data_IF_906827758658
#
_entry.id   IF_906827758658
#
_cell.length_a   1.000
_cell.length_b   1.000
_cell.length_c   1.000
_cell.angle_alpha   90.00
_cell.angle_beta   90.00
_cell.angle_gamma   90.00
#
_symmetry.space_group_name_H-M   'P 1'
#
loop_
_entity.id
_entity.type
_entity.pdbx_description
1 polymer ?
#
# COMPACT_ATOMS: atom_id res chain seq x y z
N UNK A 1 -29.72 -5.13 4.55
CA UNK A 1 -28.86 -6.43 3.55
C UNK A 1 -27.80 -5.63 3.22
N UNK A 2 -27.35 -4.44 3.21
CA UNK A 2 -26.34 -4.06 2.94
C UNK A 2 -24.76 -4.18 3.77
N UNK A 3 -25.87 -3.85 4.90
CA UNK A 3 -24.84 -4.73 6.40
C UNK A 3 -24.00 -5.66 6.58
N UNK A 4 -25.25 -6.87 6.04
CA UNK A 4 -24.80 -7.82 6.26
C UNK A 4 -24.50 -9.03 4.62
N UNK A 5 -23.68 -8.27 4.00
CA UNK A 5 -23.80 -8.63 2.66
C UNK A 5 -22.74 -9.62 2.56
N UNK A 6 -22.10 -9.85 2.96
CA UNK A 6 -21.03 -11.06 2.94
C UNK A 6 -21.71 -12.48 3.25
N UNK A 7 -22.71 -12.40 4.35
CA UNK A 7 -23.21 -13.43 5.19
C UNK A 7 -24.34 -13.87 3.97
N UNK A 8 -24.97 -12.86 3.19
CA UNK A 8 -26.25 -13.05 2.52
C UNK A 8 -25.20 -13.43 0.96
N UNK A 9 -24.22 -12.78 0.63
CA UNK A 9 -23.13 -13.29 -0.37
C UNK A 9 -23.43 -15.11 -0.45
N UNK A 10 -22.59 -15.52 1.13
CA UNK A 10 -22.05 -16.77 0.70
C UNK A 10 -23.10 -17.71 1.03
N UNK A 11 -24.35 -17.43 2.16
CA UNK A 11 -25.44 -18.15 1.46
C UNK A 11 -26.25 -18.51 0.96
N UNK A 12 -26.28 -17.22 -0.09
CA UNK A 12 -26.76 -17.45 -2.05
C UNK A 12 -26.14 -18.35 -2.80
N UNK A 13 -24.53 -17.93 -2.50
CA UNK A 13 -24.04 -18.70 -3.52
C UNK A 13 -23.79 -20.56 -3.52
N UNK A 14 -24.03 -20.37 -1.84
CA UNK A 14 -23.77 -22.02 -1.24
C UNK A 14 -24.77 -23.12 -2.01
N UNK A 15 -25.81 -22.05 -2.02
CA UNK A 15 -27.26 -23.20 -3.11
C UNK A 15 -27.60 -22.15 -4.31
N UNK A 16 -27.87 -23.41 -4.88
CA UNK A 16 -27.97 -22.62 -6.86
C UNK A 16 -29.59 -22.38 -6.88
N UNK A 17 -30.38 -22.61 -5.28
CA UNK A 17 -31.90 -22.15 -5.53
C UNK A 17 -32.21 -20.54 -5.30
N UNK A 18 -30.86 -19.74 -5.35
CA UNK A 18 -30.84 -18.00 -4.61
C UNK A 18 -30.76 -17.87 -6.14
N UNK A 19 -31.14 -17.86 -7.20
CA UNK A 19 -30.36 -17.29 -8.62
C UNK A 19 -31.21 -15.22 -8.24
N UNK A 20 -32.30 -15.40 -8.06
CA UNK A 20 -32.47 -13.52 -7.37
C UNK A 20 -31.56 -12.97 -6.92
N UNK A 21 -31.42 -14.02 -5.50
CA UNK A 21 -30.28 -13.35 -4.70
C UNK A 21 -28.99 -12.92 -5.02
N UNK A 22 -28.45 -14.19 -5.53
CA UNK A 22 -27.32 -14.01 -6.35
C UNK A 22 -27.07 -13.36 -7.86
N UNK A 23 -28.18 -13.02 -8.46
CA UNK A 23 -28.12 -11.43 -9.17
C UNK A 23 -28.35 -10.71 -8.89
N UNK A 24 -28.89 -10.00 -7.53
CA UNK A 24 -28.71 -8.96 -6.81
C UNK A 24 -27.33 -8.52 -6.21
N UNK A 25 -26.41 -9.73 -5.47
CA UNK A 25 -25.08 -9.88 -5.09
C UNK A 25 -23.94 -9.14 -6.11
N UNK A 26 -24.61 -10.04 -6.77
CA UNK A 26 -23.52 -9.71 -8.41
C UNK A 26 -23.35 -7.86 -8.61
N UNK A 27 -25.12 -7.58 -8.97
CA UNK A 27 -25.69 -6.35 -9.94
C UNK A 27 -24.48 -5.21 -8.42
N UNK A 28 -24.57 -5.93 -7.24
CA UNK A 28 -24.21 -4.10 -6.13
C UNK A 28 -22.75 -4.83 -6.25
N UNK A 29 -21.52 -5.79 -6.49
CA UNK A 29 -20.57 -5.96 -6.74
C UNK A 29 -20.18 -5.12 -7.72
N UNK A 30 -20.42 -5.44 -9.03
CA UNK A 30 -21.01 -4.76 -9.74
C UNK A 30 -20.66 -3.24 -10.39
N UNK A 31 -21.88 -2.95 -9.64
CA UNK A 31 -22.06 -1.05 -9.77
C UNK A 31 -21.49 -0.13 -8.16
N UNK A 32 -21.88 -0.87 -7.06
CA UNK A 32 -21.90 0.01 -6.26
C UNK A 32 -20.85 -1.25 -5.04
N UNK A 33 -19.11 -1.47 -5.73
CA UNK A 33 -18.37 -2.30 -4.65
C UNK A 33 -17.88 -1.57 -3.28
N UNK A 34 -18.51 -0.14 -3.65
CA UNK A 34 -17.95 0.84 -2.30
C UNK A 34 -18.87 0.00 -0.97
N UNK A 35 -19.63 0.02 -1.70
CA UNK A 35 -21.04 -0.60 -0.29
C UNK A 35 -20.38 -1.54 0.66
N UNK A 36 -19.92 -2.61 -0.18
CA UNK A 36 -19.11 -3.76 0.84
C UNK A 36 -18.05 -3.24 1.64
N UNK A 37 -17.10 -2.57 1.29
CA UNK A 37 -16.26 -2.09 2.41
C UNK A 37 -16.54 -1.50 3.53
N UNK A 38 -17.94 -1.00 3.40
CA UNK A 38 -19.05 -0.40 4.28
C UNK A 38 -19.76 -1.56 5.61
N UNK A 39 -19.75 -2.63 5.14
CA UNK A 39 -20.70 -3.74 5.78
C UNK A 39 -20.32 -4.22 6.73
N UNK A 40 -20.57 -4.27 7.87
CA UNK A 40 -20.74 -4.63 9.49
C UNK A 40 -19.43 -6.03 9.50
N UNK A 41 -19.92 -6.84 8.39
CA UNK A 41 -19.24 -8.30 7.84
C UNK A 41 -18.11 -8.37 7.10
N UNK A 42 -17.50 -6.70 6.64
CA UNK A 42 -16.69 -7.26 5.83
C UNK A 42 -14.86 -7.47 6.05
N UNK A 43 -14.65 -7.86 7.27
CA UNK A 43 -13.90 -8.47 7.29
C UNK A 43 -14.23 -10.16 7.63
N UNK A 44 -15.26 -10.49 7.50
CA UNK A 44 -15.65 -12.24 6.69
C UNK A 44 -15.73 -11.94 5.24
N UNK A 45 -15.82 -11.28 4.43
CA UNK A 45 -15.49 -11.25 3.16
C UNK A 45 -14.56 -12.40 2.54
N UNK A 46 -15.04 -13.02 2.04
CA UNK A 46 -14.22 -14.44 1.11
C UNK A 46 -12.89 -13.80 0.61
N UNK A 47 -11.75 -14.16 0.47
CA UNK A 47 -10.54 -13.46 -0.39
C UNK A 47 -11.04 -13.24 -1.63
N UNK A 48 -11.35 -14.27 -2.72
CA UNK A 48 -11.57 -14.01 -4.11
C UNK A 48 -12.66 -12.83 -4.06
N UNK A 49 -13.88 -12.40 -3.57
CA UNK A 49 -14.70 -11.39 -3.61
C UNK A 49 -13.71 -10.53 -2.90
N UNK A 50 -13.11 -10.36 -2.12
CA UNK A 50 -12.33 -9.06 -1.76
C UNK A 50 -11.21 -8.40 -3.20
N UNK A 51 -10.28 -9.49 -3.47
CA UNK A 51 -9.94 -9.23 -5.01
C UNK A 51 -10.64 -8.36 -5.92
N UNK A 52 -11.91 -9.17 -6.19
CA UNK A 52 -12.68 -8.86 -7.04
C UNK A 52 -13.22 -7.22 -6.67
N UNK A 53 -13.72 -6.71 -6.13
CA UNK A 53 -13.63 -5.55 -5.40
C UNK A 53 -12.70 -4.76 -5.82
N UNK A 54 -11.98 -5.07 -5.44
CA UNK A 54 -10.38 -3.80 -5.47
C UNK A 54 -9.94 -3.82 -6.83
N UNK A 55 -10.21 -4.58 -7.93
CA UNK A 55 -9.76 -4.81 -9.15
C UNK A 55 -10.47 -3.59 -10.18
N UNK A 56 -11.51 -3.47 -9.75
CA UNK A 56 -12.84 -2.93 -9.63
C UNK A 56 -13.24 -1.48 -10.20
N UNK A 57 -12.48 -1.12 -11.29
CA UNK A 57 -13.11 0.43 -11.67
C UNK A 57 -14.02 1.04 -11.63
N UNK A 58 -14.84 0.44 -11.14
CA UNK A 58 -16.18 1.16 -10.58
C UNK A 58 -16.05 1.70 -9.25
N UNK A 59 -15.18 1.26 -8.62
CA UNK A 59 -14.71 1.44 -7.10
C UNK A 59 -14.79 3.07 -6.79
N UNK A 60 -15.81 3.60 -6.13
CA UNK A 60 -15.71 5.37 -6.05
C UNK A 60 -14.92 4.90 -4.48
N UNK A 61 -13.44 4.64 -4.55
CA UNK A 61 -12.54 4.66 -3.29
C UNK A 61 -11.48 5.36 -3.89
N UNK A 62 -11.00 6.05 -3.33
CA UNK A 62 -9.16 6.41 -3.53
C UNK A 62 -7.96 5.01 -2.82
N UNK A 63 -7.31 5.43 -3.37
CA UNK A 63 -6.11 3.71 -3.38
C UNK A 63 -5.55 3.90 -2.10
N UNK A 64 -4.99 4.99 -1.53
CA UNK A 64 -5.11 4.98 -0.36
C UNK A 64 -5.91 3.93 0.43
N UNK A 65 -7.52 4.46 0.69
CA UNK A 65 -8.23 4.08 1.42
C UNK A 65 -8.67 2.44 1.06
N UNK A 66 -8.39 2.28 -0.25
CA UNK A 66 -8.44 0.87 -0.71
C UNK A 66 -7.06 -0.50 0.37
N UNK A 67 -5.91 0.38 0.51
CA UNK A 67 -4.60 -0.21 0.93
C UNK A 67 -5.09 -0.20 2.96
N UNK A 68 -5.84 0.68 3.33
CA UNK A 68 -6.41 0.77 4.34
C UNK A 68 -7.61 -0.37 4.12
N UNK A 69 -8.36 -0.31 3.50
CA UNK A 69 -9.26 -1.51 4.35
C UNK A 69 -8.67 -3.17 3.76
N UNK A 70 -7.64 -3.24 2.89
CA UNK A 70 -6.67 -4.32 2.63
C UNK A 70 -6.33 -4.67 3.83
N UNK A 71 -5.55 -3.76 4.61
CA UNK A 71 -5.06 -4.14 5.83
C UNK A 71 -5.95 -4.10 7.28
N UNK A 72 -6.84 -3.74 7.33
CA UNK A 72 -7.94 -4.11 8.44
C UNK A 72 -8.28 -5.38 7.92
N UNK A 73 -8.79 -5.64 6.54
CA UNK A 73 -9.21 -7.02 6.48
C UNK A 73 -7.49 -8.11 6.85
N UNK A 74 -6.70 -7.99 6.28
CA UNK A 74 -5.41 -8.63 7.15
C UNK A 74 -5.46 -8.50 8.58
N UNK A 75 -5.30 -7.87 9.27
CA UNK A 75 -5.83 -7.37 10.47
C UNK A 75 -6.54 -8.73 11.11
N UNK A 76 -8.04 -8.22 10.64
CA UNK A 76 -8.94 -9.32 11.04
C UNK A 76 -9.13 -10.78 10.84
N UNK A 77 -7.86 -11.00 10.04
CA UNK A 77 -8.00 -12.68 9.70
C UNK A 77 -6.57 -13.10 10.83
N UNK A 78 -5.85 -12.01 11.30
CA UNK A 78 -4.76 -12.11 12.03
C UNK A 78 -5.02 -11.81 13.53
N UNK A 79 -6.05 -12.29 14.44
CA UNK A 79 -6.66 -11.58 15.90
C UNK A 79 -5.12 -11.83 17.14
N UNK A 80 -5.07 -10.84 17.51
CA UNK A 80 -3.79 -10.84 18.20
C UNK A 80 -2.41 -10.29 17.74
N UNK A 81 -2.60 -9.38 16.70
CA UNK A 81 -1.37 -8.54 16.19
C UNK A 81 -1.52 -7.51 17.24
N UNK A 82 -0.11 -6.98 17.29
CA UNK A 82 -0.24 -5.37 17.80
C UNK A 82 -1.03 -4.12 17.09
N UNK A 83 -1.39 -3.43 17.72
CA UNK A 83 -2.20 -1.97 17.26
C UNK A 83 -1.34 -1.04 16.18
N UNK A 84 0.42 -1.14 16.65
CA UNK A 84 1.08 -0.42 15.73
C UNK A 84 2.22 -1.31 15.58
N UNK A 85 2.37 -1.20 13.77
CA UNK A 85 3.04 -2.06 12.86
C UNK A 85 4.72 -1.97 13.33
N UNK A 86 4.82 -0.80 14.47
CA UNK A 86 6.44 -1.09 15.03
C UNK A 86 6.57 -1.72 15.96
N UNK A 87 5.56 -2.38 16.40
CA UNK A 87 6.07 -3.42 17.28
C UNK A 87 5.40 -4.49 16.70
N UNK A 88 5.37 -5.02 15.73
CA UNK A 88 5.57 -6.59 15.18
C UNK A 88 6.68 -7.29 14.83
N UNK A 89 6.96 -8.66 15.21
CA UNK A 89 7.63 -9.10 15.36
C UNK A 89 7.97 -9.54 14.13
N UNK A 90 8.97 -10.73 13.89
CA UNK A 90 9.25 -11.25 12.09
C UNK A 90 7.84 -12.22 12.27
N UNK A 91 7.56 -13.09 13.03
CA UNK A 91 6.41 -13.59 12.68
C UNK A 91 4.76 -13.04 12.12
N UNK A 92 4.88 -12.20 12.80
CA UNK A 92 3.62 -11.01 12.51
C UNK A 92 3.41 -10.75 11.53
N UNK A 93 5.14 -10.26 11.01
CA UNK A 93 4.79 -9.47 9.20
C UNK A 93 4.70 -10.51 8.45
N UNK A 94 5.42 -11.96 8.59
CA UNK A 94 4.82 -13.49 7.76
C UNK A 94 3.91 -14.08 7.88
N UNK A 95 2.94 -13.85 8.97
CA UNK A 95 1.37 -14.22 8.74
C UNK A 95 0.44 -13.45 7.99
N UNK A 96 0.92 -11.76 8.72
CA UNK A 96 0.23 -10.73 7.16
C UNK A 96 0.58 -10.81 6.05
N UNK A 97 1.88 -11.33 5.78
CA UNK A 97 2.32 -11.21 4.49
C UNK A 97 1.38 -12.68 3.63
N UNK A 98 1.81 -13.60 4.38
CA UNK A 98 1.27 -14.91 4.08
C UNK A 98 -0.58 -14.55 3.58
N UNK A 99 -1.33 -13.79 4.85
CA UNK A 99 -2.98 -13.78 4.40
C UNK A 99 -3.10 -12.24 3.39
N UNK A 100 -2.16 -11.44 2.91
CA UNK A 100 -2.50 -10.38 2.12
C UNK A 100 -1.63 -11.06 0.81
N UNK A 101 -0.90 -11.96 0.32
CA UNK A 101 0.37 -12.37 -1.14
C UNK A 101 -0.99 -12.06 -2.09
N UNK A 102 -2.25 -12.49 -2.17
CA UNK A 102 -2.78 -12.36 -3.21
C UNK A 102 -3.84 -11.13 -3.38
N UNK A 103 -3.55 -9.89 -2.22
CA UNK A 103 -4.22 -9.18 -2.36
C UNK A 103 -3.55 -7.83 -3.01
N UNK A 104 -2.24 -7.83 -2.68
CA UNK A 104 -1.42 -7.17 -2.67
C UNK A 104 -0.86 -6.68 -4.39
N UNK A 105 -0.75 -7.77 -5.21
CA UNK A 105 -1.14 -7.93 -6.59
C UNK A 105 -2.00 -6.90 -7.02
N UNK A 106 -3.31 -6.95 -6.45
CA UNK A 106 -4.54 -6.17 -6.74
C UNK A 106 -4.50 -4.64 -6.69
N UNK A 107 -3.60 -4.20 -5.44
CA UNK A 107 -3.69 -2.85 -5.56
C UNK A 107 -2.83 -2.02 -6.44
N UNK A 108 -3.44 -0.47 -7.06
CA UNK A 108 -2.96 0.21 -7.46
C UNK A 108 -2.27 0.91 -6.98
N UNK A 109 -0.75 0.62 -6.41
CA UNK A 109 0.01 1.57 -5.34
C UNK A 109 0.55 3.07 -6.32
N UNK A 110 1.03 2.66 -7.58
CA UNK A 110 1.52 3.67 -8.52
C UNK A 110 0.52 5.22 -8.70
N UNK A 111 -0.91 4.82 -8.01
CA UNK A 111 -1.71 5.36 -8.16
C UNK A 111 -1.93 6.59 -7.19
N UNK A 112 -1.29 5.90 -5.92
CA UNK A 112 -0.98 6.44 -4.95
C UNK A 112 -0.09 7.81 -5.05
N UNK A 113 -0.21 9.03 -4.00
CA UNK A 113 0.69 10.01 -3.54
C UNK A 113 2.19 9.36 -2.86
N UNK A 114 3.30 10.41 -3.03
CA UNK A 114 4.39 9.99 -2.67
C UNK A 114 4.25 10.16 -0.95
N UNK A 115 2.97 10.90 -0.63
CA UNK A 115 2.89 11.11 0.62
C UNK A 115 2.13 9.95 1.18
N UNK A 116 1.11 9.38 0.59
CA UNK A 116 0.66 8.02 1.37
C UNK A 116 1.28 7.05 0.83
N UNK A 117 2.03 6.80 -0.44
CA UNK A 117 3.30 6.00 0.12
C UNK A 117 4.07 5.58 0.96
N UNK A 118 4.75 7.00 1.18
CA UNK A 118 5.70 6.95 2.66
C UNK A 118 5.05 6.87 3.80
N UNK A 119 3.96 7.49 4.64
CA UNK A 119 2.90 7.14 5.33
C UNK A 119 2.37 6.11 5.53
N UNK A 120 1.63 4.91 4.86
CA UNK A 120 0.98 4.17 4.63
C UNK A 120 1.51 3.00 4.07
N UNK A 121 2.58 3.07 3.33
CA UNK A 121 2.94 1.63 2.72
C UNK A 121 4.09 1.10 3.05
N UNK A 122 5.47 2.52 3.21
CA UNK A 122 6.59 1.74 3.50
C UNK A 122 7.02 1.43 5.05
N UNK A 123 5.35 1.83 6.36
CA UNK A 123 5.70 0.93 7.44
C UNK A 123 5.46 -0.55 7.56
N UNK A 124 4.90 -0.81 5.96
CA UNK A 124 4.46 -2.39 5.80
C UNK A 124 5.66 -3.19 4.79
N UNK A 125 6.65 -2.41 4.38
CA UNK A 125 7.58 -2.89 3.51
C UNK A 125 7.86 -4.37 2.79
N UNK A 126 7.96 -5.12 4.76
CA UNK A 126 8.65 -6.15 4.78
C UNK A 126 7.01 -7.38 4.30
N UNK A 127 5.92 -6.61 4.38
CA UNK A 127 4.74 -7.63 3.64
C UNK A 127 4.71 -7.59 1.77
N UNK A 128 5.96 -6.96 1.63
CA UNK A 128 5.53 -6.45 -0.12
C UNK A 128 6.42 -7.58 -0.45
N UNK A 129 6.30 -8.42 -2.18
CA UNK A 129 7.61 -8.76 -2.36
C UNK A 129 7.94 -7.26 -2.92
N UNK A 130 9.82 -7.91 -2.81
CA UNK A 130 10.58 -7.30 -2.73
C UNK A 130 11.12 -6.51 -4.10
N UNK A 131 11.19 -7.07 -5.36
CA UNK A 131 10.48 -6.39 -6.34
C UNK A 131 9.65 -5.52 -6.87
N UNK A 132 8.35 -5.62 -6.37
CA UNK A 132 7.33 -4.13 -5.99
C UNK A 132 7.88 -3.08 -5.36
N UNK A 133 8.73 -3.71 -3.97
CA UNK A 133 9.02 -2.63 -3.62
C UNK A 133 10.16 -2.04 -3.43
N UNK A 134 11.07 -2.05 -4.56
CA UNK A 134 11.80 -1.88 -4.90
C UNK A 134 11.17 -0.59 -6.26
N UNK A 135 10.67 -1.17 -6.80
CA UNK A 135 9.62 -0.50 -8.47
C UNK A 135 8.88 0.48 -7.88
N UNK A 136 8.55 0.46 -6.62
CA UNK A 136 7.83 1.74 -6.17
C UNK A 136 8.44 2.57 -5.43
N UNK A 137 9.23 2.14 -4.68
CA UNK A 137 10.04 3.18 -4.32
C UNK A 137 10.99 4.11 -5.34
N UNK A 138 11.40 3.43 -6.45
CA UNK A 138 12.21 3.69 -7.42
C UNK A 138 11.31 4.89 -8.11
N UNK A 139 9.73 4.74 -8.04
CA UNK A 139 8.75 5.59 -8.71
C UNK A 139 8.31 6.83 -7.91
N UNK A 140 8.46 6.58 -7.00
CA UNK A 140 8.21 7.29 -5.66
C UNK A 140 9.13 8.29 -5.33
N UNK A 141 10.23 7.62 -5.55
CA UNK A 141 11.57 9.04 -5.75
C UNK A 141 12.30 9.82 -6.73
N UNK A 142 12.10 9.17 -7.47
CA UNK A 142 12.62 9.45 -9.38
C UNK A 142 11.33 10.29 -9.83
N UNK A 143 10.95 12.04 -9.77
CA UNK A 143 10.30 12.50 -10.95
C UNK A 143 9.98 12.22 -12.14
N UNK A 144 11.08 12.06 -12.61
CA UNK A 144 11.38 11.30 -14.18
C UNK A 144 10.88 9.74 -14.35
N UNK A 145 11.20 8.99 -13.34
CA UNK A 145 10.96 7.38 -13.17
C UNK A 145 8.99 7.76 -13.78
N UNK A 146 8.93 6.97 -14.84
CA UNK A 146 7.36 6.64 -15.23
C UNK A 146 6.78 4.65 -15.31
N UNK A 147 6.30 4.67 -14.56
CA UNK A 147 5.95 3.04 -13.97
C UNK A 147 5.42 2.63 -15.50
N UNK A 148 6.32 1.50 -15.99
CA UNK A 148 5.85 1.01 -17.38
C UNK A 148 4.62 0.35 -17.74
N UNK A 149 4.22 0.39 -16.44
CA UNK A 149 2.81 -0.13 -16.57
C UNK A 149 1.90 0.59 -15.03
N UNK A 150 1.69 1.61 -15.04
CA UNK A 150 0.80 2.07 -14.42
C UNK A 150 -0.65 2.04 -14.72
N UNK A 151 -1.93 1.35 -14.08
CA UNK A 151 -2.76 1.29 -13.91
C UNK A 151 -3.65 2.46 -13.70
N UNK A 152 -4.29 2.84 -15.12
CA UNK A 152 -5.36 4.04 -15.02
C UNK A 152 -5.80 4.17 -13.31
N UNK A 153 -6.18 5.01 -13.14
CA UNK A 153 -7.26 5.54 -12.28
C UNK A 153 -8.52 4.99 -12.06
N UNK A 154 -9.04 5.18 -10.75
CA UNK A 154 -10.56 4.45 -11.21
C UNK A 154 -11.39 6.04 -11.64
N UNK A 155 -12.33 5.38 -12.33
CA UNK A 155 -13.44 6.13 -12.46
C UNK A 155 -14.03 6.71 -11.50
N UNK A 156 -14.13 8.64 -11.36
CA UNK A 156 -14.66 9.10 -10.18
C UNK A 156 -14.10 9.86 -9.28
N UNK A 157 -12.75 9.27 -9.04
CA UNK A 157 -12.02 9.95 -8.13
C UNK A 157 -10.86 10.51 -8.52
N UNK A 158 -11.05 11.85 -8.25
CA UNK A 158 -10.64 13.26 -8.67
C UNK A 158 -9.00 13.09 -8.09
N UNK A 159 -7.64 12.31 -8.29
CA UNK A 159 -7.03 12.49 -7.56
C UNK A 159 -5.87 13.54 -8.41
N UNK A 160 -5.70 14.52 -7.91
CA UNK A 160 -5.05 15.65 -8.45
C UNK A 160 -3.89 15.34 -7.48
N UNK A 161 -3.00 14.74 -8.12
CA UNK A 161 -1.43 14.44 -8.23
C UNK A 161 -1.10 15.57 -8.31
N UNK A 162 -0.65 16.60 -7.26
CA UNK A 162 0.05 17.90 -6.89
C UNK A 162 1.28 16.97 -6.10
N UNK A 163 2.59 16.78 -6.61
CA UNK A 163 3.28 16.23 -6.28
C UNK A 163 3.82 17.55 -4.82
N UNK A 164 3.70 16.78 -3.71
CA UNK A 164 3.82 18.14 -2.44
C UNK A 164 5.35 18.95 -2.71
N UNK A 165 5.54 20.45 -3.77
CA UNK A 165 6.85 20.94 -2.74
C UNK A 165 7.03 20.64 -1.87
N UNK A 166 7.20 20.49 -0.49
CA UNK A 166 7.69 20.20 0.16
C UNK A 166 8.23 18.90 0.25
N UNK A 167 7.73 17.87 -0.56
CA UNK A 167 8.71 16.60 -0.64
C UNK A 167 10.17 16.89 -1.36
N UNK A 168 9.65 17.36 -2.20
CA UNK A 168 11.04 18.26 -3.30
C UNK A 168 12.31 19.03 -2.66
N UNK A 169 11.84 19.82 -1.82
CA UNK A 169 12.50 20.76 -1.15
C UNK A 169 12.91 20.09 -0.08
N UNK A 170 12.41 18.89 0.92
CA UNK A 170 12.85 18.05 1.98
C UNK A 170 14.42 17.23 1.28
N UNK A 171 13.98 16.64 -0.19
CA UNK A 171 15.12 15.55 -0.86
C UNK A 171 16.60 16.27 -0.61
N UNK A 172 16.13 17.97 -1.49
CA UNK A 172 16.89 18.70 -1.53
C UNK A 172 18.08 19.42 -0.28
N UNK A 173 17.35 19.76 0.40
CA UNK A 173 17.74 19.26 1.94
C UNK A 173 18.74 18.28 2.62
N UNK A 174 17.83 17.29 2.44
CA UNK A 174 18.89 16.31 2.82
C UNK A 174 19.76 15.72 1.70
N UNK A 175 20.14 16.03 0.42
CA UNK A 175 21.35 16.24 -0.25
C UNK A 175 21.98 16.62 -0.31
N UNK A 176 22.10 17.92 0.50
CA UNK A 176 23.15 19.20 0.53
C UNK A 176 23.33 18.81 2.35
N UNK A 177 22.78 18.12 3.21
CA UNK A 177 23.34 17.76 4.45
C UNK A 177 24.07 16.54 3.86
N UNK A 178 23.99 15.59 3.08
CA UNK A 178 24.69 14.46 2.60
C UNK A 178 26.03 14.97 2.22
N UNK A 179 26.17 15.96 1.29
CA UNK A 179 27.34 16.63 0.40
C UNK A 179 28.27 17.59 2.07
N UNK A 180 27.56 18.11 2.42
CA UNK A 180 28.10 18.79 3.16
C UNK A 180 29.25 18.23 4.43
N UNK A 181 28.43 16.76 4.81
CA UNK A 181 28.91 15.79 5.60
C UNK A 181 30.07 15.27 5.01
N UNK A 182 30.21 15.07 3.91
CA UNK A 182 31.17 14.10 2.51
C UNK A 182 32.23 15.20 2.73
N UNK A 183 31.83 16.05 2.37
CA UNK A 183 32.84 17.37 2.53
C UNK A 183 33.74 16.91 3.84
N UNK A 184 33.30 17.55 4.32
CA UNK A 184 34.06 17.82 5.90
C UNK A 184 34.88 16.20 6.47
N UNK A 185 34.19 15.17 6.27
CA UNK A 185 35.07 14.34 6.37
C UNK A 185 36.16 14.13 5.28
N UNK A 186 36.10 14.48 3.90
CA UNK A 186 36.99 14.71 2.72
C UNK A 186 38.22 15.72 3.46
N UNK A 187 38.25 17.02 4.15
CA UNK A 187 39.36 17.61 4.28
C UNK A 187 39.82 17.27 5.66
N UNK A 188 39.06 16.24 6.86
CA UNK A 188 39.80 15.85 7.93
C UNK A 188 40.89 14.66 7.20
N UNK A 189 40.71 14.10 6.40
CA UNK A 189 41.48 13.27 5.72
C UNK A 189 42.60 13.43 5.25
N UNK A 190 42.67 14.61 4.22
CA UNK A 190 43.89 15.44 4.00
C UNK A 190 44.83 15.71 4.92
N UNK A 191 44.28 15.90 6.01
CA UNK A 191 45.04 17.30 7.45
C UNK A 191 45.60 15.18 6.94
N UNK A 192 45.27 14.74 7.76
CA UNK A 192 45.73 13.63 8.91
C UNK A 192 47.00 12.72 7.98
N UNK A 193 46.75 12.79 6.15
CA UNK A 193 47.96 12.20 5.56
C UNK A 193 49.15 13.16 5.93
N UNK A 194 49.23 14.71 6.31
CA UNK A 194 50.04 15.25 6.04
C UNK A 194 51.01 15.33 7.43
N UNK A 195 50.70 14.52 8.28
CA UNK A 195 51.54 14.83 9.55
C UNK A 195 52.23 13.29 9.82
N UNK A 196 53.02 12.74 9.23
CA UNK A 196 53.41 11.09 9.00
C UNK A 196 55.01 11.75 8.79
N UNK A 197 55.80 12.67 9.39
CA UNK A 197 57.27 12.89 9.42
C UNK A 197 57.73 12.12 11.16
N UNK A 198 58.50 11.20 10.44
CA UNK A 198 59.38 10.48 11.71
C UNK A 198 60.53 11.37 12.05
N UNK A 199 60.99 11.40 12.96
CA UNK A 199 62.48 11.91 13.34
C UNK A 199 63.28 10.73 13.83
N UNK A 200 64.41 10.25 13.44
CA UNK A 200 65.04 9.68 13.68
C UNK A 200 66.00 8.81 15.30
#
# INVERSE_FOLDING_TARGET
>A
MEQNFNLIYQTSFEKNSFLELQKYCTNLISNNPNKIFKSLDFSTTPEKLLISIIQSDNLQMTEIQVWENVLKWGFAQNPGFPSDPSNFSKDDFNSLKNTLHQCIPSVRFYNLTSKEFFYNVVPYKKILPNELYMDLLKTFLDPDSKPIDKPKPRKGTNNSSKISSHFQKRLEEVETEIHESTTYYSQETDINESTTYYPQ
#
